data_IF_925034294210
#
_entry.id   IF_925034294210
#
_cell.length_a   1.000
_cell.length_b   1.000
_cell.length_c   1.000
_cell.angle_alpha   90.00
_cell.angle_beta   90.00
_cell.angle_gamma   90.00
#
_symmetry.space_group_name_H-M   'P 1'
#
loop_
_entity.id
_entity.type
_entity.pdbx_description
1 polymer ?
#
# COMPACT_ATOMS: atom_id res chain seq x y z
N UNK A 1 -16.00 10.23 5.80
CA UNK A 1 -15.08 10.90 4.17
C UNK A 1 -16.65 11.33 3.35
N UNK A 2 -17.40 10.18 3.53
CA UNK A 2 -18.85 10.41 2.51
C UNK A 2 -19.11 11.66 2.01
N UNK A 3 -19.21 12.52 0.89
CA UNK A 3 -19.32 13.91 0.52
C UNK A 3 -18.43 15.06 0.79
N UNK A 4 -17.49 14.36 1.53
CA UNK A 4 -16.13 15.46 2.12
C UNK A 4 -15.48 15.76 0.97
N UNK A 5 -14.58 17.10 0.40
CA UNK A 5 -13.68 16.87 -0.78
C UNK A 5 -12.66 16.34 -0.06
N UNK A 6 -11.80 15.70 -0.94
CA UNK A 6 -10.02 15.61 -0.44
C UNK A 6 -9.36 16.43 0.13
N UNK A 7 -8.81 16.03 1.24
CA UNK A 7 -7.77 16.71 2.34
C UNK A 7 -6.40 16.21 1.90
N UNK A 8 -5.21 16.71 1.73
CA UNK A 8 -4.13 16.17 1.84
C UNK A 8 -3.38 16.37 3.38
N UNK A 9 -4.26 16.99 4.01
CA UNK A 9 -3.93 16.68 5.53
C UNK A 9 -4.74 15.35 6.50
N UNK A 10 -5.49 14.72 5.66
CA UNK A 10 -5.92 13.40 6.23
C UNK A 10 -5.04 12.53 5.43
N UNK A 11 -4.47 12.64 4.03
CA UNK A 11 -3.26 11.61 3.40
C UNK A 11 -2.47 11.94 4.65
N UNK A 12 -1.49 13.01 4.99
CA UNK A 12 -0.86 13.17 6.16
C UNK A 12 -0.78 12.51 7.08
N UNK A 13 -2.50 12.50 8.13
CA UNK A 13 -2.62 11.63 9.19
C UNK A 13 -2.27 10.20 8.54
N UNK A 14 -3.28 9.68 7.64
CA UNK A 14 -3.17 8.39 7.20
C UNK A 14 -1.26 7.66 7.08
N UNK A 15 -0.51 8.29 6.46
CA UNK A 15 0.91 7.84 6.03
C UNK A 15 1.67 8.20 7.64
N UNK A 16 1.82 9.13 8.50
CA UNK A 16 2.01 9.18 9.71
C UNK A 16 1.60 7.84 10.79
N UNK A 17 0.19 7.54 10.24
CA UNK A 17 -0.48 6.53 10.96
C UNK A 17 0.54 5.30 10.67
N UNK A 18 0.50 4.80 9.22
CA UNK A 18 1.05 4.40 8.65
C UNK A 18 2.69 3.51 8.77
N UNK A 19 3.20 3.33 10.26
CA UNK A 19 4.41 2.71 9.89
C UNK A 19 4.87 1.65 9.94
N UNK A 20 3.86 0.78 10.22
CA UNK A 20 4.07 -0.58 9.27
C UNK A 20 2.65 -1.10 8.57
N UNK A 21 2.82 -2.41 8.02
CA UNK A 21 1.83 -3.13 7.00
C UNK A 21 0.43 -3.20 8.47
N UNK A 22 1.01 -3.80 9.73
CA UNK A 22 -0.19 -3.46 10.77
C UNK A 22 -0.59 -2.53 10.71
N UNK A 23 -0.16 -1.11 11.13
CA UNK A 23 -0.40 0.22 11.71
C UNK A 23 -1.46 0.76 10.55
N UNK A 24 -0.90 0.52 9.31
CA UNK A 24 -2.00 1.13 7.96
C UNK A 24 -2.82 0.12 7.59
N UNK A 25 -3.05 -1.41 7.97
CA UNK A 25 -4.50 -2.02 7.97
C UNK A 25 -5.25 -1.63 9.45
N UNK A 26 -4.57 -1.36 10.40
CA UNK A 26 -5.50 -0.64 11.60
C UNK A 26 -6.08 0.85 11.43
N UNK A 27 -5.30 1.62 10.61
CA UNK A 27 -5.65 2.90 10.37
C UNK A 27 -6.86 2.78 9.33
N UNK A 28 -6.65 1.72 8.10
CA UNK A 28 -7.54 1.72 7.33
C UNK A 28 -9.03 1.07 7.77
N UNK A 29 -8.82 0.42 8.59
CA UNK A 29 -10.01 -0.27 9.63
C UNK A 29 -11.20 0.43 10.39
N UNK A 30 -10.20 1.78 10.92
CA UNK A 30 -10.49 2.74 11.74
C UNK A 30 -11.71 3.67 11.25
N UNK A 31 -10.94 3.58 9.53
CA UNK A 31 -11.73 4.63 8.49
C UNK A 31 -13.27 4.14 8.31
N UNK A 32 -12.60 2.47 8.21
CA UNK A 32 -14.13 1.66 7.40
C UNK A 32 -15.21 1.93 8.54
N UNK A 33 -14.44 1.32 9.69
CA UNK A 33 -15.96 1.59 10.88
C UNK A 33 -16.44 2.48 11.26
N UNK A 34 -15.53 3.76 10.87
CA UNK A 34 -15.87 5.33 10.81
C UNK A 34 -17.15 5.69 10.26
N UNK A 35 -16.99 5.22 8.85
CA UNK A 35 -18.02 4.80 7.52
C UNK A 35 -19.23 3.90 7.41
N UNK A 36 -18.80 2.80 8.95
CA UNK A 36 -19.90 2.29 9.31
C UNK A 36 -20.14 0.47 8.39
N UNK A 37 -18.60 0.45 8.13
CA UNK A 37 -18.29 -0.97 7.85
C UNK A 37 -18.52 -1.85 8.96
N UNK A 38 -18.65 -3.44 8.64
CA UNK A 38 -18.87 -4.69 9.56
C UNK A 38 -17.52 -4.90 9.70
N UNK A 39 -17.04 -5.52 10.32
CA UNK A 39 -16.14 -6.21 10.37
C UNK A 39 -16.32 -7.47 10.54
N UNK A 40 -16.00 -8.65 8.96
CA UNK A 40 -16.48 -10.20 9.35
C UNK A 40 -15.13 -11.07 9.60
N UNK A 41 -14.74 -11.49 10.13
CA UNK A 41 -13.54 -12.11 10.39
C UNK A 41 -13.53 -13.55 9.71
N UNK A 42 -12.74 -13.85 8.59
CA UNK A 42 -12.99 -14.80 8.18
C UNK A 42 -13.01 -16.09 8.52
N UNK A 43 -12.59 -16.67 10.12
CA UNK A 43 -13.22 -17.72 10.64
C UNK A 43 -14.73 -18.03 11.18
N UNK A 44 -15.34 -16.89 10.66
CA UNK A 44 -16.61 -16.39 11.19
C UNK A 44 -17.94 -16.73 9.96
N UNK A 45 -18.86 -17.65 10.25
CA UNK A 45 -19.96 -17.36 9.07
C UNK A 45 -20.11 -15.41 9.16
N UNK A 46 -20.71 -15.27 7.45
CA UNK A 46 -20.92 -14.04 7.41
C UNK A 46 -22.15 -14.05 7.02
N UNK A 47 -23.14 -13.25 7.40
CA UNK A 47 -24.49 -12.72 6.83
C UNK A 47 -24.82 -11.19 6.47
N UNK A 48 -24.65 -11.56 5.08
CA UNK A 48 -24.44 -10.49 4.22
C UNK A 48 -25.46 -10.00 3.49
N UNK A 49 -26.34 -8.71 4.15
CA UNK A 49 -27.30 -7.88 3.27
C UNK A 49 -27.27 -7.70 1.91
N UNK A 50 -28.14 -6.84 1.00
CA UNK A 50 -28.18 -5.94 -0.13
C UNK A 50 -27.73 -5.07 0.39
N UNK A 51 -26.78 -4.14 -0.17
CA UNK A 51 -26.01 -3.01 -0.15
C UNK A 51 -25.54 -2.76 1.09
N UNK A 52 -25.29 -3.72 1.96
CA UNK A 52 -24.29 -4.00 3.38
C UNK A 52 -22.58 -3.12 2.94
N UNK A 53 -22.06 -3.03 4.04
CA UNK A 53 -20.65 -2.20 3.69
C UNK A 53 -20.10 -3.26 4.95
N UNK A 54 -18.75 -4.05 4.16
CA UNK A 54 -18.31 -4.95 5.02
C UNK A 54 -17.22 -5.10 5.25
N UNK A 55 -15.86 -5.31 6.30
CA UNK A 55 -14.59 -5.53 5.31
C UNK A 55 -14.61 -6.90 6.45
N UNK A 56 -12.64 -7.25 6.02
CA UNK A 56 -12.30 -8.45 6.37
C UNK A 56 -10.80 -7.94 6.59
N UNK A 57 -10.25 -8.80 7.56
CA UNK A 57 -8.50 -8.47 7.63
C UNK A 57 -8.09 -9.95 7.83
N UNK A 58 -6.66 -9.96 6.76
CA UNK A 58 -5.88 -11.24 6.84
C UNK A 58 -4.48 -10.84 7.91
N UNK A 59 -4.39 -11.34 8.28
CA UNK A 59 -2.90 -11.26 9.38
C UNK A 59 -2.85 -10.05 10.43
N UNK A 60 -4.14 -9.56 10.29
CA UNK A 60 -3.74 -7.72 10.40
C UNK A 60 -2.91 -6.86 9.87
N UNK A 61 -2.53 -7.45 8.71
CA UNK A 61 -1.40 -6.65 7.69
C UNK A 61 -1.99 -6.79 6.02
N UNK A 62 -3.07 -7.22 6.07
CA UNK A 62 -4.12 -6.70 4.72
C UNK A 62 -5.46 -6.66 4.60
N UNK A 63 -5.96 -5.75 4.62
CA UNK A 63 -7.49 -5.76 4.63
C UNK A 63 -8.70 -5.73 3.37
N UNK A 64 -9.83 -6.22 2.89
CA UNK A 64 -10.62 -6.35 2.32
C UNK A 64 -11.67 -5.88 2.62
N UNK A 65 -12.23 -4.23 2.01
CA UNK A 65 -13.59 -4.23 2.12
C UNK A 65 -14.43 -4.13 0.85
N UNK A 66 -16.13 -4.14 1.13
CA UNK A 66 -16.69 -4.41 -0.20
C UNK A 66 -17.71 -3.68 0.20
N UNK A 67 -18.40 -3.42 -0.70
CA UNK A 67 -20.10 -3.22 -0.81
C UNK A 67 -20.88 -4.00 -1.29
N UNK A 68 -22.25 -4.79 -0.43
CA UNK A 68 -22.83 -5.66 -1.69
C UNK A 68 -23.76 -5.23 -2.03
N UNK A 69 -23.60 -6.14 -3.77
CA UNK A 69 -24.79 -5.29 -4.89
C UNK A 69 -26.05 -5.18 -4.48
N UNK A 70 -26.82 -4.74 -5.19
CA UNK A 70 -28.59 -4.73 -4.90
C UNK A 70 -29.10 -5.46 -5.98
N UNK A 71 -29.58 -6.50 -5.61
CA UNK A 71 -30.32 -7.02 -7.21
C UNK A 71 -29.32 -8.06 -7.90
N UNK A 72 -29.18 -8.44 -8.93
CA UNK A 72 -28.76 -9.70 -9.27
C UNK A 72 -26.67 -8.83 -9.94
N UNK A 73 -26.10 -9.69 -9.45
CA UNK A 73 -24.81 -9.39 -9.86
C UNK A 73 -24.65 -9.19 -11.03
N UNK A 74 -24.10 -8.33 -11.69
CA UNK A 74 -23.71 -8.20 -12.99
C UNK A 74 -22.18 -8.16 -13.44
N UNK A 75 -21.89 -7.09 -12.52
CA UNK A 75 -20.48 -6.50 -12.30
C UNK A 75 -19.26 -6.54 -11.25
N UNK A 76 -18.19 -6.58 -10.88
CA UNK A 76 -17.46 -5.48 -9.87
C UNK A 76 -16.63 -4.65 -10.48
N UNK A 77 -16.64 -3.31 -9.58
CA UNK A 77 -15.18 -2.55 -9.24
C UNK A 77 -15.00 -2.74 -8.65
N UNK A 78 -13.48 -2.85 -8.68
CA UNK A 78 -12.35 -2.99 -7.02
C UNK A 78 -11.09 -1.75 -7.69
N UNK A 79 -10.77 -1.86 -6.32
CA UNK A 79 -9.10 -1.18 -6.58
C UNK A 79 -8.01 -2.01 -5.64
N UNK A 80 -7.32 -2.06 -6.01
CA UNK A 80 -6.24 -2.76 -5.43
C UNK A 80 -4.80 -2.59 -4.84
N UNK A 81 -4.22 -1.71 -3.88
CA UNK A 81 -3.31 -0.96 -3.44
C UNK A 81 -2.20 -2.43 -2.53
N UNK A 82 -1.21 -1.65 -1.82
CA UNK A 82 -0.09 -2.71 -0.78
C UNK A 82 0.20 -1.56 0.82
N UNK A 83 -0.14 -2.63 1.71
CA UNK A 83 0.20 -2.12 3.12
C UNK A 83 1.66 -2.00 2.91
N UNK A 84 2.36 -2.45 3.07
CA UNK A 84 4.13 -2.71 3.12
C UNK A 84 5.00 -1.47 2.38
N UNK A 85 6.23 -1.36 3.25
CA UNK A 85 6.76 -0.58 2.30
C UNK A 85 8.40 -1.09 2.88
N UNK A 86 9.37 -0.66 1.94
CA UNK A 86 11.03 -1.40 2.35
C UNK A 86 10.78 -0.82 3.32
N UNK A 87 11.86 -1.13 4.24
CA UNK A 87 12.12 -1.10 5.63
C UNK A 87 13.52 -2.44 6.21
N UNK A 88 13.76 -1.87 7.41
CA UNK A 88 14.84 -2.73 8.08
C UNK A 88 13.88 -3.97 9.03
N UNK A 89 13.57 -4.92 8.91
CA UNK A 89 13.11 -5.98 9.34
C UNK A 89 13.70 -6.29 11.07
N UNK A 90 13.46 -6.38 12.25
CA UNK A 90 14.23 -7.08 13.39
C UNK A 90 13.98 -8.37 13.41
N UNK A 91 15.38 -9.25 13.60
CA UNK A 91 15.44 -9.90 13.52
C UNK A 91 15.27 -11.18 14.99
N UNK A 92 16.38 -10.03 15.65
CA UNK A 92 16.50 -10.22 17.36
C UNK A 92 16.43 -9.21 18.62
N UNK A 93 15.79 -9.16 19.04
CA UNK A 93 15.70 -7.58 20.26
C UNK A 93 17.14 -7.51 20.81
N UNK A 94 17.82 -8.37 21.35
CA UNK A 94 18.80 -7.58 22.06
C UNK A 94 19.75 -8.47 21.24
N UNK A 95 21.11 -8.01 21.00
CA UNK A 95 22.55 -8.16 21.00
C UNK A 95 23.18 -7.95 21.62
N UNK A 96 24.37 -9.11 22.02
CA UNK A 96 25.14 -9.11 23.16
C UNK A 96 26.08 -7.64 22.77
N UNK A 97 26.78 -6.77 22.80
CA UNK A 97 27.68 -5.70 22.13
C UNK A 97 28.30 -5.65 23.82
N UNK A 98 29.60 -5.40 23.55
CA UNK A 98 30.50 -4.49 24.87
C UNK A 98 30.31 -3.17 25.13
N UNK A 99 29.55 -2.25 24.71
CA UNK A 99 29.49 -0.88 24.55
C UNK A 99 28.02 -0.15 24.10
N UNK A 100 27.16 -1.15 23.24
CA UNK A 100 25.64 -0.62 22.82
C UNK A 100 24.66 -1.40 23.51
N UNK A 101 23.34 -1.05 23.73
CA UNK A 101 22.19 -2.21 22.87
C UNK A 101 22.07 -2.11 22.05
N UNK A 102 21.62 -3.05 20.93
CA UNK A 102 21.55 -3.37 19.41
C UNK A 102 20.28 -4.16 19.29
N UNK A 103 19.80 -4.62 18.09
CA UNK A 103 19.33 -5.20 17.76
C UNK A 103 19.68 -6.28 15.88
N UNK A 104 19.78 -7.12 15.78
CA UNK A 104 20.03 -7.57 14.30
C UNK A 104 18.88 -7.56 13.48
N UNK A 105 19.04 -6.59 12.55
CA UNK A 105 17.85 -6.50 11.23
C UNK A 105 18.46 -6.91 9.78
N UNK A 106 17.43 -7.00 9.00
CA UNK A 106 17.29 -7.23 7.67
C UNK A 106 16.82 -6.57 6.87
N UNK A 107 17.07 -6.71 5.84
CA UNK A 107 15.70 -5.47 5.10
C UNK A 107 15.24 -6.26 4.59
N UNK A 108 14.27 -5.17 4.39
CA UNK A 108 13.00 -6.14 3.97
C UNK A 108 12.57 -4.88 2.68
N UNK A 109 12.32 -5.46 1.37
CA UNK A 109 11.90 -5.19 0.01
C UNK A 109 13.50 -4.23 -0.61
N UNK A 110 13.13 -3.57 -1.66
CA UNK A 110 14.64 -2.71 -2.27
C UNK A 110 14.71 -1.23 -1.71
N UNK A 111 15.26 -1.26 -0.78
CA UNK A 111 15.15 -0.11 -0.14
C UNK A 111 16.45 1.11 -0.48
N UNK A 112 16.30 2.19 -0.58
CA UNK A 112 17.83 3.05 -0.75
C UNK A 112 18.23 2.97 0.97
N UNK A 113 19.36 2.21 0.99
CA UNK A 113 20.43 1.90 2.23
C UNK A 113 20.98 3.18 2.52
N UNK A 114 21.24 4.29 2.25
CA UNK A 114 22.33 5.41 2.87
C UNK A 114 21.10 6.58 3.24
N UNK A 115 19.69 6.59 2.74
CA UNK A 115 18.48 7.11 3.21
C UNK A 115 18.39 6.46 4.46
N UNK A 116 18.97 5.99 5.27
CA UNK A 116 18.59 5.11 6.44
C UNK A 116 19.44 5.77 7.47
N UNK A 117 20.54 5.96 7.07
CA UNK A 117 21.52 6.33 7.86
C UNK A 117 21.20 8.21 8.90
N UNK A 118 21.62 7.92 10.45
CA UNK A 118 22.44 9.31 10.62
C UNK A 118 20.51 9.82 10.81
N UNK A 119 19.27 9.29 10.99
CA UNK A 119 17.58 9.29 11.08
C UNK A 119 17.60 8.99 12.93
N UNK A 120 16.52 9.79 13.21
CA UNK A 120 15.97 9.29 14.39
C UNK A 120 15.20 8.31 14.02
N UNK A 121 14.93 6.89 14.61
CA UNK A 121 14.17 6.20 14.15
C UNK A 121 13.51 5.39 15.29
N UNK A 122 12.69 5.05 15.02
CA UNK A 122 11.16 3.89 16.12
C UNK A 122 11.47 2.62 16.16
N UNK A 123 10.71 1.83 16.76
CA UNK A 123 9.89 0.40 16.03
C UNK A 123 8.79 0.29 16.28
N UNK A 124 8.37 -0.41 15.16
CA UNK A 124 6.74 -0.29 14.72
C UNK A 124 6.24 -1.91 14.42
N UNK A 125 5.43 -2.07 14.63
CA UNK A 125 5.01 -3.32 14.77
C UNK A 125 3.69 -4.35 15.52
N UNK A 126 4.18 -5.62 15.97
CA UNK A 126 3.14 -6.07 16.44
C UNK A 126 4.07 -7.09 17.61
N UNK A 127 3.55 -7.09 18.78
CA UNK A 127 3.94 -8.26 19.61
C UNK A 127 3.17 -9.39 19.47
N UNK A 128 3.31 -10.50 19.80
CA UNK A 128 2.42 -11.93 19.72
C UNK A 128 2.73 -12.20 21.35
N UNK A 129 1.61 -11.84 22.28
CA UNK A 129 1.98 -11.49 23.40
C UNK A 129 0.70 -12.82 24.61
N UNK A 130 1.40 -13.86 25.24
CA UNK A 130 0.42 -14.95 25.62
C UNK A 130 -0.68 -14.00 27.09
N UNK A 131 -1.79 -14.23 26.66
CA UNK A 131 -2.73 -14.38 27.69
C UNK A 131 -3.34 -15.32 28.22
N UNK A 132 -4.15 -14.99 29.23
CA UNK A 132 -5.31 -16.64 30.07
C UNK A 132 -5.95 -17.59 28.87
N UNK A 133 -6.46 -16.93 27.69
CA UNK A 133 -7.28 -17.43 26.54
C UNK A 133 -6.25 -17.48 25.05
N UNK A 134 -4.59 -17.49 25.17
CA UNK A 134 -4.37 -18.17 24.34
C UNK A 134 -3.23 -16.65 24.21
N UNK A 135 -2.88 -16.52 22.63
CA UNK A 135 -2.23 -15.61 21.94
C UNK A 135 -2.95 -14.56 21.80
N UNK A 136 -2.50 -13.04 22.00
CA UNK A 136 -3.02 -12.01 20.99
C UNK A 136 -2.43 -11.30 20.52
N UNK A 137 -2.36 -10.43 19.22
CA UNK A 137 -1.65 -9.42 19.06
C UNK A 137 -1.82 -8.00 19.38
N UNK A 138 -0.55 -7.69 20.14
CA UNK A 138 -0.53 -5.79 20.44
C UNK A 138 0.30 -5.00 19.45
N UNK A 139 -0.60 -3.83 19.13
CA UNK A 139 0.43 -3.07 17.94
C UNK A 139 1.73 -1.81 18.79
N UNK A 140 2.83 -1.78 18.48
CA UNK A 140 3.78 -0.87 19.06
C UNK A 140 4.39 -0.20 18.32
N UNK A 141 4.28 1.20 18.61
CA UNK A 141 4.84 1.87 17.93
C UNK A 141 5.21 3.54 19.03
N UNK A 142 6.72 3.22 19.66
CA UNK A 142 7.14 4.23 20.55
C UNK A 142 7.29 5.84 20.37
N UNK A 143 6.71 6.50 20.61
CA UNK A 143 6.40 8.08 20.00
C UNK A 143 7.69 8.88 20.29
N UNK A 144 8.40 8.00 20.31
CA UNK A 144 10.20 8.48 20.90
C UNK A 144 11.06 8.54 19.91
N UNK A 145 12.12 8.86 19.25
CA UNK A 145 13.27 8.12 18.88
C UNK A 145 14.11 7.09 19.87
N UNK A 146 14.08 5.71 19.17
CA UNK A 146 15.14 4.56 19.78
C UNK A 146 16.28 4.18 19.13
N UNK A 147 16.32 4.25 17.96
CA UNK A 147 17.33 3.72 17.39
C UNK A 147 17.62 4.42 16.64
N UNK A 148 19.68 4.53 16.14
CA UNK A 148 20.17 5.17 14.90
C UNK A 148 20.66 4.18 14.20
N UNK A 149 20.75 4.34 13.32
CA UNK A 149 21.79 3.60 12.23
C UNK A 149 23.30 4.57 11.83
N UNK A 150 24.27 4.38 12.27
CA UNK A 150 24.88 5.79 12.57
C UNK A 150 26.24 5.14 11.36
N UNK A 151 26.53 6.29 10.31
CA UNK A 151 27.51 6.29 9.32
C UNK A 151 28.70 5.98 10.26
N UNK A 152 30.07 5.54 9.06
CA UNK A 152 31.52 5.65 9.59
C UNK A 152 31.70 7.11 9.49
N UNK A 153 32.60 7.67 10.69
CA UNK A 153 32.88 8.82 10.37
C UNK A 153 33.81 9.21 8.91
N UNK A 154 33.60 10.35 8.45
CA UNK A 154 34.63 10.67 7.19
C UNK A 154 35.90 10.28 7.42
N UNK A 155 36.65 10.43 8.46
CA UNK A 155 38.06 10.19 9.00
C UNK A 155 38.24 8.52 9.10
N UNK A 156 37.61 7.70 8.79
CA UNK A 156 37.38 6.75 8.89
C UNK A 156 36.80 5.86 7.68
N UNK A 157 36.42 6.89 6.57
CA UNK A 157 36.20 6.42 5.32
C UNK A 157 35.96 7.60 4.23
N UNK A 158 37.30 7.71 3.88
CA UNK A 158 37.41 8.93 2.98
C UNK A 158 36.95 8.81 1.71
N UNK A 159 36.44 7.89 1.18
CA UNK A 159 35.49 7.26 -0.36
C UNK A 159 34.65 6.98 0.01
N UNK A 160 33.83 7.54 1.35
CA UNK A 160 32.28 7.42 1.25
C UNK A 160 31.58 8.07 0.27
N UNK A 161 31.97 9.85 0.02
CA UNK A 161 31.51 10.16 -0.95
C UNK A 161 31.73 10.08 -2.31
N UNK A 162 32.70 8.48 -2.78
CA UNK A 162 32.99 8.42 -3.82
C UNK A 162 32.24 6.95 -4.78
N UNK A 163 31.03 6.78 -3.73
CA UNK A 163 29.71 5.84 -3.86
C UNK A 163 29.98 4.42 -2.67
N UNK A 164 29.90 4.35 -1.28
CA UNK A 164 30.34 3.36 -0.70
C UNK A 164 29.35 1.99 -0.99
N UNK A 165 29.84 0.84 -1.26
CA UNK A 165 29.12 -0.14 -1.06
C UNK A 165 28.85 -0.56 0.53
N UNK A 166 27.58 -0.34 0.65
CA UNK A 166 27.21 -0.89 2.31
C UNK A 166 26.96 -2.86 2.58
N UNK A 167 27.33 -2.70 3.47
CA UNK A 167 27.48 -4.41 3.48
C UNK A 167 26.49 -4.42 4.47
N UNK A 168 25.00 -5.08 4.52
CA UNK A 168 23.57 -4.80 5.64
C UNK A 168 23.62 -5.04 7.05
N UNK A 169 25.01 -6.46 6.98
CA UNK A 169 25.44 -7.17 8.03
C UNK A 169 26.39 -6.30 9.49
N UNK A 170 26.80 -5.60 8.18
CA UNK A 170 28.54 -4.86 9.34
C UNK A 170 27.98 -3.10 9.11
N UNK A 171 27.48 -2.43 8.38
CA UNK A 171 27.28 -1.52 8.25
C UNK A 171 26.09 -0.59 8.81
N UNK A 172 24.88 -1.71 9.09
CA UNK A 172 23.73 -1.09 8.86
C UNK A 172 22.65 -1.48 10.36
N UNK A 173 24.01 -2.06 11.32
CA UNK A 173 22.95 -2.48 12.63
C UNK A 173 22.32 -1.13 13.32
N UNK A 174 21.52 -1.40 13.81
CA UNK A 174 21.09 0.02 14.43
C UNK A 174 21.35 -0.31 15.71
N UNK A 175 21.73 1.31 16.76
CA UNK A 175 22.62 0.79 17.83
C UNK A 175 20.68 1.48 18.67
N UNK A 176 20.83 1.01 19.77
CA UNK A 176 19.20 1.28 20.79
C UNK A 176 19.57 1.92 22.22
N UNK A 177 20.95 2.25 22.46
CA UNK A 177 21.74 2.89 23.67
C UNK A 177 22.61 2.35 24.14
N UNK A 178 22.94 2.49 25.20
CA UNK A 178 24.08 2.42 25.88
C UNK A 178 24.11 0.65 26.45
N UNK A 179 25.34 0.25 26.97
CA UNK A 179 25.55 -0.93 27.80
C UNK A 179 24.07 -1.56 28.68
N UNK A 180 23.21 -2.44 28.76
CA UNK A 180 22.18 -2.71 29.33
C UNK A 180 20.90 -2.07 28.76
N UNK A 181 20.94 -1.73 27.91
CA UNK A 181 19.45 -1.35 27.60
C UNK A 181 18.71 -2.69 26.81
N UNK A 182 17.74 -2.55 27.33
CA UNK A 182 16.76 -4.16 26.83
C UNK A 182 15.71 -3.15 25.89
N UNK A 183 15.42 -3.71 24.93
CA UNK A 183 14.57 -3.20 23.67
C UNK A 183 12.94 -4.00 24.46
N UNK A 184 13.46 -5.14 24.78
CA UNK A 184 12.13 -5.85 24.71
C UNK A 184 11.25 -5.60 25.79
N UNK A 185 12.00 -4.93 26.86
CA UNK A 185 11.39 -4.21 27.90
C UNK A 185 10.84 -2.90 27.61
N UNK A 186 11.22 -2.49 26.90
CA UNK A 186 10.78 -0.90 26.05
C UNK A 186 9.80 -1.37 25.69
N UNK A 187 9.34 -2.51 24.41
CA UNK A 187 8.47 -2.46 23.94
C UNK A 187 7.35 -3.09 24.84
N UNK A 188 7.64 -4.03 25.83
CA UNK A 188 6.45 -4.76 26.95
C UNK A 188 5.96 -3.41 27.44
N UNK A 189 6.49 -2.45 28.26
CA UNK A 189 5.76 -1.27 28.85
C UNK A 189 5.40 -0.18 27.77
N UNK A 190 5.06 -0.22 26.53
CA UNK A 190 4.38 0.17 25.67
C UNK A 190 3.39 -0.44 25.46
N UNK A 191 3.28 -1.82 25.20
CA UNK A 191 2.41 -2.39 25.15
C UNK A 191 1.59 -2.98 26.32
N UNK A 192 2.15 -2.40 27.44
CA UNK A 192 0.96 -2.61 28.56
C UNK A 192 1.09 -4.54 29.30
N UNK A 193 2.77 -4.78 28.86
CA UNK A 193 2.54 -6.38 29.28
C UNK A 193 3.89 -6.68 29.88
N UNK A 194 3.83 -7.70 30.37
CA UNK A 194 5.30 -7.92 31.15
C UNK A 194 6.33 -9.10 29.94
N UNK A 195 7.61 -8.11 29.60
CA UNK A 195 8.77 -8.88 29.17
C UNK A 195 8.81 -10.26 28.29
N UNK A 196 8.18 -11.18 29.63
CA UNK A 196 8.28 -12.60 30.00
C UNK A 196 7.28 -13.23 28.72
N UNK A 197 5.90 -11.95 28.95
CA UNK A 197 4.63 -12.63 28.08
C UNK A 197 4.64 -12.32 26.77
N UNK A 198 6.07 -11.73 25.81
CA UNK A 198 6.30 -11.55 24.96
C UNK A 198 6.89 -13.12 23.75
N UNK A 199 6.01 -13.80 23.26
CA UNK A 199 6.37 -14.88 22.64
C UNK A 199 6.89 -14.68 21.54
N UNK A 200 6.68 -13.97 20.78
CA UNK A 200 7.03 -13.48 19.44
C UNK A 200 7.08 -12.11 18.77
N UNK A 201 7.16 -11.27 17.70
CA UNK A 201 7.20 -10.39 17.48
C UNK A 201 7.31 -10.15 16.14
N UNK A 202 6.52 -9.32 15.10
CA UNK A 202 6.94 -8.92 13.98
C UNK A 202 7.29 -7.28 13.57
N UNK A 203 8.45 -7.31 13.47
CA UNK A 203 9.05 -5.53 14.10
C UNK A 203 9.82 -5.35 12.77
N UNK A 204 9.58 -3.77 12.70
CA UNK A 204 10.61 -3.01 11.27
C UNK A 204 10.78 -1.89 12.16
N UNK A 205 11.70 -1.14 11.50
CA UNK A 205 12.68 0.37 11.96
C UNK A 205 11.79 1.02 10.79
N UNK A 206 11.16 2.27 11.78
CA UNK A 206 10.41 2.80 11.21
C UNK A 206 10.81 5.02 11.57
N UNK A 207 11.19 5.16 10.33
CA UNK A 207 11.06 6.57 10.61
C UNK A 207 10.11 7.81 11.26
N UNK A 208 11.28 8.61 12.63
CA UNK A 208 10.36 9.66 13.49
C UNK A 208 9.71 10.73 12.24
N UNK A 209 10.32 10.87 11.07
CA UNK A 209 9.89 12.30 10.43
C UNK A 209 8.26 12.22 9.92
N UNK A 210 7.64 13.25 9.88
CA UNK A 210 5.97 12.89 9.67
C UNK A 210 5.93 13.28 8.16
N UNK A 211 4.84 12.92 7.33
CA UNK A 211 4.88 14.02 6.06
C UNK A 211 4.53 15.22 6.10
N UNK A 212 5.09 16.25 5.61
CA UNK A 212 5.59 17.81 5.27
C UNK A 212 5.24 18.02 4.01
N UNK A 213 4.45 18.96 4.05
CA UNK A 213 4.54 20.01 2.87
C UNK A 213 5.82 20.61 2.39
N UNK A 214 6.28 20.63 0.69
CA UNK A 214 7.52 21.16 0.27
C UNK A 214 7.16 21.82 -0.82
N UNK A 215 8.19 22.46 -1.28
CA UNK A 215 8.14 23.62 -2.66
C UNK A 215 7.90 25.06 -2.33
N UNK A 216 8.15 25.91 -3.20
CA UNK A 216 7.99 27.41 -3.02
C UNK A 216 6.28 27.92 -2.60
N UNK A 217 5.47 26.92 -3.14
CA UNK A 217 3.97 27.25 -3.54
C UNK A 217 3.21 26.14 -2.04
N UNK A 218 4.23 25.09 -1.88
CA UNK A 218 3.85 23.69 -1.12
C UNK A 218 2.96 22.56 -2.36
N UNK A 219 3.36 22.72 -3.18
CA UNK A 219 3.03 21.53 -4.41
C UNK A 219 3.42 20.52 -4.00
N UNK A 220 4.37 20.19 -3.64
CA UNK A 220 4.73 18.53 -3.18
C UNK A 220 4.43 18.70 -1.49
N UNK A 221 4.81 17.34 -1.28
CA UNK A 221 5.15 16.65 0.04
C UNK A 221 6.24 15.72 -0.05
N UNK A 222 6.92 15.77 0.91
CA UNK A 222 7.68 14.81 1.79
C UNK A 222 6.79 13.45 2.76
N UNK A 223 7.22 12.40 2.70
CA UNK A 223 6.77 11.50 3.60
C UNK A 223 7.29 10.20 3.61
N UNK A 224 7.67 9.26 4.53
CA UNK A 224 7.82 8.05 4.02
C UNK A 224 7.23 7.07 3.79
N UNK A 225 7.28 5.83 3.27
CA UNK A 225 5.82 4.77 2.49
C UNK A 225 4.78 5.44 1.97
N UNK A 226 5.12 6.61 0.69
CA UNK A 226 4.09 7.01 -0.08
C UNK A 226 4.33 6.31 -0.97
N UNK A 227 5.27 4.94 -1.37
CA UNK A 227 4.71 3.60 -1.86
C UNK A 227 4.53 3.07 -0.56
N UNK A 228 3.16 2.25 -0.42
CA UNK A 228 2.37 2.45 -1.68
C UNK A 228 1.27 2.95 -0.80
N UNK A 229 1.15 3.73 0.14
CA UNK A 229 0.24 4.20 1.39
C UNK A 229 -0.87 5.48 0.83
N UNK A 230 0.17 6.11 -0.56
CA UNK A 230 -0.85 7.19 -1.29
C UNK A 230 -1.64 6.58 -1.94
N UNK A 231 -1.50 5.37 -2.68
CA UNK A 231 -2.19 5.04 -3.38
C UNK A 231 -3.58 4.12 -2.72
N UNK A 232 -2.54 3.75 -1.44
CA UNK A 232 -3.90 3.13 -0.72
C UNK A 232 -4.82 3.68 0.03
N UNK A 233 -4.95 5.15 0.56
CA UNK A 233 -5.52 6.47 0.93
C UNK A 233 -6.10 6.69 -0.23
N UNK A 234 -6.12 7.37 -1.36
CA UNK A 234 -6.17 8.02 -2.63
C UNK A 234 -7.31 6.91 -3.13
N UNK A 235 -7.40 5.47 -3.28
CA UNK A 235 -7.92 4.53 -3.63
C UNK A 235 -9.43 4.09 -2.40
N UNK A 236 -9.04 4.19 -1.11
CA UNK A 236 -10.10 4.09 -0.17
C UNK A 236 -10.73 5.27 0.15
N UNK A 237 -10.09 6.37 -0.15
CA UNK A 237 -11.03 7.84 -0.08
C UNK A 237 -12.37 7.17 -1.54
N UNK A 238 -12.06 7.29 -2.97
CA UNK A 238 -12.22 7.16 -3.85
C UNK A 238 -13.46 6.40 -3.95
N UNK A 239 -13.19 4.97 -3.09
CA UNK A 239 -14.08 3.77 -2.77
C UNK A 239 -15.15 4.70 -2.24
N UNK A 240 -14.95 4.98 -0.59
CA UNK A 240 -16.37 5.47 0.28
C UNK A 240 -16.77 6.65 -0.40
N UNK A 241 -16.90 7.54 -1.71
CA UNK A 241 -16.98 8.44 -2.79
C UNK A 241 -18.23 7.49 -3.13
N UNK A 242 -18.21 5.95 -3.65
CA UNK A 242 -19.06 5.33 -4.28
C UNK A 242 -20.93 5.63 -3.81
N UNK A 243 -21.14 4.93 -4.69
CA UNK A 243 -22.57 5.70 -4.57
C UNK A 243 -23.54 3.58 -4.10
N UNK A 244 -22.31 2.87 -4.81
CA UNK A 244 -23.10 2.06 -4.96
C UNK A 244 -24.17 1.48 -6.14
N UNK A 245 -23.78 1.10 -7.21
CA UNK A 245 -25.22 0.33 -8.03
C UNK A 245 -25.60 -0.58 -8.51
N UNK A 246 -27.00 -1.04 -8.74
CA UNK A 246 -27.50 -1.85 -8.80
C UNK A 246 -26.72 -3.09 -9.67
N UNK A 247 -26.86 -4.02 -9.13
CA UNK A 247 -26.28 -5.11 -9.66
C UNK A 247 -24.78 -5.62 -9.38
N UNK A 248 -24.45 -4.31 -9.11
CA UNK A 248 -22.88 -4.07 -9.05
C UNK A 248 -22.00 -4.04 -7.11
N UNK A 249 -21.11 -5.22 -7.13
CA UNK A 249 -20.26 -4.96 -6.05
C UNK A 249 -19.53 -3.96 -6.29
N UNK A 250 -18.57 -3.26 -4.77
CA UNK A 250 -17.63 -2.43 -4.65
C UNK A 250 -16.92 -3.09 -3.83
N UNK A 251 -14.80 -3.08 -4.22
CA UNK A 251 -14.49 -3.85 -3.27
C UNK A 251 -13.28 -2.44 -3.05
N UNK A 252 -12.33 -2.42 -2.11
CA UNK A 252 -11.01 -2.01 -1.96
C UNK A 252 -10.47 -2.99 -1.24
N UNK A 253 -9.00 -3.26 -1.41
CA UNK A 253 -8.32 -4.16 -0.92
C UNK A 253 -7.21 -3.24 -0.70
N UNK A 254 -5.91 -3.66 0.16
CA UNK A 254 -4.80 -3.41 0.68
C UNK A 254 -3.59 -4.80 1.09
N UNK A 255 -2.84 -5.09 -0.14
CA UNK A 255 -2.49 -6.60 0.17
C UNK A 255 -1.09 -5.75 1.03
N UNK A 256 -0.12 -6.94 1.60
CA UNK A 256 0.79 -6.60 2.00
C UNK A 256 1.71 -7.78 1.61
N UNK A 257 3.06 -7.78 1.59
CA UNK A 257 4.27 -8.28 1.09
C UNK A 257 4.22 -8.01 -0.32
N UNK A 258 4.20 -7.02 -0.86
CA UNK A 258 4.09 -6.20 -2.68
C UNK A 258 6.10 -6.45 -2.81
N UNK A 259 6.06 -5.61 -1.34
CA UNK A 259 7.91 -5.01 -1.85
C UNK A 259 8.56 -6.09 -1.76
N UNK A 260 8.55 -7.97 -1.54
CA UNK A 260 8.82 -9.07 -1.39
C UNK A 260 8.46 -9.89 -2.51
N UNK A 261 7.63 -9.46 -3.15
CA UNK A 261 7.00 -10.47 -4.53
C UNK A 261 5.65 -10.91 -4.43
N UNK A 262 5.08 -10.72 -3.24
CA UNK A 262 3.27 -11.06 -2.98
C UNK A 262 3.08 -12.75 -2.28
N UNK A 263 3.91 -13.22 -2.36
CA UNK A 263 4.10 -14.52 -2.18
C UNK A 263 3.76 -15.14 -0.98
N UNK A 264 2.60 -14.27 -0.48
CA UNK A 264 2.27 -14.71 0.95
C UNK A 264 0.85 -14.70 0.68
N UNK A 265 0.71 -15.43 2.49
CA UNK A 265 -1.16 -15.56 2.64
C UNK A 265 -1.84 -14.48 2.44
N UNK A 266 -1.39 -13.38 2.72
CA UNK A 266 -1.73 -11.43 2.76
C UNK A 266 -1.32 -10.88 1.77
N UNK A 267 -0.52 -11.52 0.78
CA UNK A 267 -0.22 -10.62 -0.45
C UNK A 267 -1.30 -11.33 -1.71
N UNK A 268 -0.99 -10.50 -2.50
CA UNK A 268 -1.77 -10.63 -3.62
C UNK A 268 -2.06 -11.63 -4.96
N UNK A 269 -1.10 -12.70 -4.45
CA UNK A 269 -0.86 -14.20 -4.88
C UNK A 269 -1.63 -14.94 -3.85
N UNK A 270 -2.26 -14.69 -2.80
CA UNK A 270 -2.88 -15.36 -2.06
C UNK A 270 -4.02 -15.56 -2.61
N UNK A 271 -5.36 -15.79 -1.90
CA UNK A 271 -6.55 -15.99 -2.27
C UNK A 271 -7.40 -15.36 -1.50
N UNK A 272 -6.99 -14.01 -0.64
CA UNK A 272 -7.83 -13.20 0.12
C UNK A 272 -8.81 -12.68 -1.05
N UNK A 273 -9.06 -11.84 -2.05
CA UNK A 273 -10.08 -11.43 -2.66
C UNK A 273 -10.74 -12.69 -3.34
N UNK A 274 -9.92 -13.84 -4.17
CA UNK A 274 -10.99 -14.95 -4.35
C UNK A 274 -11.65 -15.76 -3.04
N UNK A 275 -11.29 -15.42 -2.35
CA UNK A 275 -12.06 -16.31 -1.08
C UNK A 275 -13.20 -15.28 -0.40
N UNK A 276 -12.84 -13.95 -0.61
CA UNK A 276 -14.03 -13.07 -0.21
C UNK A 276 -15.00 -12.74 -0.89
N UNK A 277 -14.97 -12.63 -2.65
CA UNK A 277 -15.61 -13.57 -3.93
C UNK A 277 -16.37 -14.33 -3.85
N UNK A 278 -15.92 -15.48 -3.68
CA UNK A 278 -16.83 -16.97 -3.24
C UNK A 278 -17.57 -16.42 -2.42
N UNK A 279 -17.77 -16.15 -1.05
CA UNK A 279 -18.16 -16.01 -0.18
C UNK A 279 -19.37 -14.87 -0.67
N UNK A 280 -19.11 -13.75 -0.92
CA UNK A 280 -20.22 -13.26 -1.47
C UNK A 280 -21.14 -14.02 -2.34
N UNK A 281 -20.60 -14.16 -3.34
CA UNK A 281 -21.61 -15.60 -4.88
C UNK A 281 -22.11 -15.93 -4.10
N UNK A 282 -21.81 -17.05 -3.13
CA UNK A 282 -22.68 -18.10 -2.63
C UNK A 282 -23.70 -18.08 -1.31
N UNK A 283 -23.28 -16.58 -1.26
CA UNK A 283 -24.61 -15.97 -0.11
C UNK A 283 -25.38 -15.11 -0.99
N UNK A 284 -25.42 -14.78 -2.38
CA UNK A 284 -26.27 -14.15 -3.18
C UNK A 284 -26.79 -15.45 -4.27
N UNK A 285 -26.11 -16.59 -3.87
CA UNK A 285 -26.98 -17.43 -5.05
C UNK A 285 -26.40 -17.82 -6.06
N UNK A 286 -25.29 -17.38 -6.32
CA UNK A 286 -25.13 -16.33 -7.61
C UNK A 286 -24.24 -18.35 -8.45
N UNK A 287 -24.68 -18.24 -9.76
CA UNK A 287 -24.04 -19.66 -10.07
C UNK A 287 -22.72 -19.46 -10.81
N UNK A 288 -21.92 -20.26 -11.02
CA UNK A 288 -20.57 -20.60 -11.41
C UNK A 288 -20.97 -19.57 -13.01
N UNK A 289 -22.01 -19.59 -13.41
CA UNK A 289 -21.73 -18.85 -14.69
C UNK A 289 -22.45 -17.76 -14.57
N UNK A 290 -23.20 -17.31 -13.95
CA UNK A 290 -23.61 -15.71 -13.18
C UNK A 290 -22.25 -15.22 -12.81
N UNK A 291 -21.15 -15.90 -12.25
CA UNK A 291 -19.73 -14.90 -11.31
C UNK A 291 -19.24 -14.93 -12.52
N UNK A 292 -18.81 -15.85 -13.67
CA UNK A 292 -17.90 -15.65 -14.82
C UNK A 292 -18.84 -14.32 -16.01
N UNK A 293 -19.47 -14.31 -15.97
CA UNK A 293 -19.82 -13.24 -16.88
C UNK A 293 -20.28 -12.14 -15.69
N UNK A 294 -20.02 -11.61 -13.92
CA UNK A 294 -19.72 -10.51 -13.54
C UNK A 294 -18.67 -10.28 -13.53
N UNK A 295 -17.80 -11.44 -13.49
CA UNK A 295 -15.93 -11.24 -13.80
C UNK A 295 -15.54 -10.64 -15.12
N UNK A 296 -16.43 -11.00 -16.34
CA UNK A 296 -15.81 -10.08 -17.13
C UNK A 296 -16.70 -8.79 -17.39
N UNK A 297 -17.40 -8.69 -16.73
CA UNK A 297 -18.14 -7.36 -16.81
C UNK A 297 -17.63 -6.76 -15.35
N UNK A 298 -16.20 -6.90 -15.09
CA UNK A 298 -15.44 -6.04 -14.47
C UNK A 298 -14.31 -5.20 -14.90
N UNK A 299 -14.19 -4.49 -13.85
CA UNK A 299 -12.40 -3.44 -13.84
C UNK A 299 -11.93 -3.71 -12.55
N UNK A 300 -11.03 -4.00 -12.73
CA UNK A 300 -9.56 -4.13 -10.68
C UNK A 300 -8.91 -2.55 -11.83
N UNK A 301 -8.96 -1.96 -10.89
CA UNK A 301 -7.77 -0.89 -10.52
C UNK A 301 -6.77 -1.53 -9.64
N UNK A 302 -5.59 -1.47 -10.38
CA UNK A 302 -4.04 -2.46 -9.68
C UNK A 302 -3.47 -0.53 -9.62
N UNK A 303 -3.75 -0.27 -8.27
CA UNK A 303 -2.90 1.19 -7.97
C UNK A 303 -1.44 1.13 -7.03
N UNK A 304 -0.66 1.37 -7.89
CA UNK A 304 0.88 1.49 -7.44
C UNK A 304 1.92 2.46 -7.99
N UNK A 305 2.61 3.04 -6.61
CA UNK A 305 3.16 4.71 -7.35
C UNK A 305 3.93 4.36 -8.43
N UNK A 306 4.51 4.83 -9.01
CA UNK A 306 5.88 5.19 -10.40
C UNK A 306 6.39 6.22 -10.45
N UNK A 307 7.84 5.99 -11.24
CA UNK A 307 8.69 6.78 -10.74
C UNK A 307 8.38 7.78 -11.28
N UNK A 308 8.66 9.31 -11.17
CA UNK A 308 8.60 10.78 -11.72
C UNK A 308 9.94 10.68 -12.38
N UNK A 309 10.21 11.62 -13.44
CA UNK A 309 11.48 11.82 -14.43
C UNK A 309 12.22 12.50 -13.67
N UNK A 310 13.53 11.86 -13.25
CA UNK A 310 14.62 12.51 -12.14
C UNK A 310 14.95 13.94 -12.55
N UNK A 311 14.96 15.06 -11.65
CA UNK A 311 15.48 16.48 -12.51
C UNK A 311 17.08 16.48 -12.89
N UNK A 312 17.75 15.82 -11.98
CA UNK A 312 18.92 15.83 -12.36
C UNK A 312 19.75 14.16 -13.00
N UNK A 313 19.04 13.56 -13.58
CA UNK A 313 18.99 12.37 -14.39
C UNK A 313 17.60 12.30 -15.06
N UNK A 314 16.91 12.91 -16.33
CA UNK A 314 16.68 12.98 -17.14
C UNK A 314 16.46 11.70 -18.14
N UNK A 315 17.43 11.40 -18.63
CA UNK A 315 18.45 10.80 -19.13
C UNK A 315 17.57 8.98 -18.65
N UNK A 316 16.99 8.62 -17.41
CA UNK A 316 16.80 7.22 -16.63
C UNK A 316 15.25 7.27 -16.91
N UNK A 317 14.46 8.05 -17.51
CA UNK A 317 13.06 7.52 -17.80
C UNK A 317 13.06 8.26 -19.62
N UNK A 318 11.98 6.95 -20.16
CA UNK A 318 11.48 7.12 -21.26
C UNK A 318 11.41 8.70 -21.95
N UNK A 319 12.48 8.63 -22.72
CA UNK A 319 12.13 10.25 -23.62
C UNK A 319 10.72 10.52 -24.19
N UNK A 320 9.85 9.50 -24.85
CA UNK A 320 8.56 9.54 -24.97
C UNK A 320 7.71 9.52 -24.35
N UNK A 321 7.79 9.39 -23.28
CA UNK A 321 6.49 9.82 -21.80
C UNK A 321 7.20 10.23 -20.43
N UNK A 322 8.17 11.22 -20.18
CA UNK A 322 8.31 11.68 -19.17
C UNK A 322 6.87 11.72 -18.24
N UNK A 323 7.48 11.48 -17.56
CA UNK A 323 6.49 11.61 -15.71
C UNK A 323 6.74 12.66 -15.50
N UNK A 324 6.06 13.69 -15.12
CA UNK A 324 5.99 14.82 -14.46
C UNK A 324 5.03 14.45 -13.10
N UNK A 325 5.59 15.37 -11.83
CA UNK A 325 4.43 15.56 -10.64
C UNK A 325 3.56 16.57 -10.35
N UNK A 326 2.78 16.47 -10.38
CA UNK A 326 1.28 17.47 -10.46
C UNK A 326 0.99 17.18 -12.13
N UNK A 327 1.24 16.35 -12.74
CA UNK A 327 0.89 16.14 -14.10
C UNK A 327 -0.57 15.11 -14.46
N UNK A 328 -0.83 14.44 -13.57
CA UNK A 328 -1.69 13.72 -13.06
C UNK A 328 -1.71 12.23 -12.89
N UNK A 329 -2.42 11.74 -13.17
CA UNK A 329 -2.54 10.01 -13.13
C UNK A 329 -1.61 9.14 -13.49
N UNK A 330 -0.66 8.09 -13.07
CA UNK A 330 -0.11 7.61 -14.33
C UNK A 330 -1.08 6.55 -14.80
N UNK A 331 -1.03 6.10 -15.82
CA UNK A 331 -1.32 4.60 -16.92
C UNK A 331 -0.20 4.15 -17.31
N UNK A 332 -0.24 2.47 -16.34
CA UNK A 332 1.22 2.50 -16.49
C UNK A 332 1.10 1.26 -17.77
N UNK A 333 2.06 0.99 -18.62
CA UNK A 333 2.20 0.13 -20.02
C UNK A 333 3.19 -1.05 -19.69
N UNK A 334 3.43 -1.96 -20.28
CA UNK A 334 4.39 -2.84 -20.19
C UNK A 334 4.28 -4.11 -21.55
N UNK A 335 4.98 -4.18 -22.29
CA UNK A 335 4.82 -5.02 -23.27
C UNK A 335 5.35 -6.75 -22.49
N UNK A 336 6.22 -6.66 -21.69
CA UNK A 336 6.03 -8.15 -20.71
C UNK A 336 4.83 -8.13 -19.67
N UNK A 337 3.92 -7.74 -20.00
CA UNK A 337 2.80 -7.64 -19.26
C UNK A 337 3.03 -7.58 -17.68
N UNK A 338 3.92 -7.21 -17.24
CA UNK A 338 4.26 -7.03 -15.55
C UNK A 338 2.99 -5.73 -15.09
N UNK A 339 2.80 -5.13 -16.10
CA UNK A 339 1.80 -4.58 -15.54
C UNK A 339 0.73 -4.82 -17.03
N UNK A 340 -1.12 -4.84 -16.00
CA UNK A 340 -1.82 -6.21 -17.07
C UNK A 340 -2.38 -4.73 -18.09
N UNK A 341 -2.15 -3.56 -17.76
CA UNK A 341 -2.96 -2.67 -18.50
C UNK A 341 -3.14 -2.67 -19.90
N UNK A 342 -3.82 -3.21 -20.74
CA UNK A 342 -4.62 -3.76 -22.35
C UNK A 342 -5.13 -2.16 -23.04
N UNK A 343 -5.03 -1.96 -24.03
CA UNK A 343 -5.74 -1.09 -24.61
C UNK A 343 -7.09 -0.38 -24.70
N UNK A 344 -7.75 -1.25 -23.92
CA UNK A 344 -9.48 -1.54 -23.76
C UNK A 344 -9.61 -1.02 -22.44
N UNK A 345 -8.65 -1.57 -21.30
CA UNK A 345 -8.83 -1.22 -19.84
C UNK A 345 -8.23 -0.09 -19.77
N UNK A 346 -7.13 0.33 -20.78
CA UNK A 346 -6.32 1.93 -20.98
C UNK A 346 -7.40 2.96 -21.12
N UNK A 347 -8.27 2.35 -22.09
CA UNK A 347 -9.30 3.61 -22.49
C UNK A 347 -10.46 3.88 -22.15
N UNK A 348 -11.05 2.76 -21.15
CA UNK A 348 -11.85 2.93 -20.34
C UNK A 348 -11.36 4.03 -19.26
N UNK A 349 -10.19 3.03 -18.43
CA UNK A 349 -9.34 4.34 -17.22
C UNK A 349 -9.55 5.86 -17.64
N UNK A 350 -8.77 6.04 -19.36
CA UNK A 350 -9.09 7.62 -19.67
C UNK A 350 -10.01 7.97 -19.97
N UNK A 351 -11.31 7.37 -20.28
CA UNK A 351 -12.15 8.03 -20.24
C UNK A 351 -12.91 8.44 -18.95
N UNK A 352 -12.94 7.64 -18.09
CA UNK A 352 -13.41 8.44 -16.50
C UNK A 352 -12.38 8.92 -16.05
N UNK A 353 -11.34 9.28 -16.41
CA UNK A 353 -10.51 10.60 -15.87
C UNK A 353 -11.20 11.22 -16.69
N UNK A 354 -11.25 12.00 -17.90
CA UNK A 354 -11.72 12.43 -18.83
C UNK A 354 -12.86 13.60 -18.16
N UNK A 355 -14.12 12.40 -17.82
CA UNK A 355 -15.24 13.02 -17.25
C UNK A 355 -15.05 13.32 -15.56
N UNK A 356 -13.85 12.93 -15.08
CA UNK A 356 -13.59 13.58 -13.73
C UNK A 356 -12.79 14.75 -13.73
N UNK A 357 -12.55 15.25 -14.80
CA UNK A 357 -11.68 16.64 -15.43
C UNK A 357 -10.26 16.14 -14.52
N UNK A 358 -9.76 14.78 -14.64
CA UNK A 358 -8.39 14.51 -13.94
C UNK A 358 -7.56 14.35 -15.41
N UNK A 359 -6.46 14.88 -15.09
CA UNK A 359 -5.08 14.83 -16.16
C UNK A 359 -5.03 13.49 -16.11
N UNK A 360 -4.14 12.75 -17.38
CA UNK A 360 -3.43 11.06 -17.32
C UNK A 360 -2.11 11.35 -18.21
N UNK A 361 -0.94 10.95 -17.36
CA UNK A 361 0.11 10.31 -18.04
C UNK A 361 0.15 9.00 -18.38
N UNK A 362 1.27 8.82 -19.39
CA UNK A 362 1.54 7.45 -19.80
C UNK A 362 2.50 7.11 -19.20
N UNK A 363 3.12 5.77 -17.97
CA UNK A 363 4.10 5.70 -17.61
C UNK A 363 4.62 4.44 -18.71
N UNK A 364 6.14 4.76 -18.96
CA UNK A 364 6.16 3.29 -19.60
C UNK A 364 8.17 3.33 -19.40
N UNK A 365 8.42 1.98 -19.05
CA UNK A 365 10.28 2.16 -19.10
C UNK A 365 10.93 2.57 -20.21
N UNK A 366 12.16 2.82 -19.80
CA UNK A 366 13.26 3.00 -21.26
C UNK A 366 13.04 1.74 -21.68
N UNK A 367 13.24 1.48 -22.94
CA UNK A 367 13.48 0.17 -23.72
C UNK A 367 14.53 -0.73 -23.63
N UNK A 368 15.60 -0.30 -22.93
CA UNK A 368 16.88 -0.51 -21.59
C UNK A 368 16.73 -1.17 -20.51
N UNK A 369 16.01 -0.40 -19.82
CA UNK A 369 15.65 -1.11 -18.49
C UNK A 369 13.96 -1.62 -18.45
N UNK A 370 14.42 -2.95 -17.72
CA UNK A 370 13.69 -3.85 -17.06
C UNK A 370 12.74 -3.01 -16.06
N UNK A 371 11.26 -2.95 -16.45
CA UNK A 371 10.67 -2.30 -15.66
C UNK A 371 10.56 -3.32 -14.36
N UNK A 372 9.33 -2.86 -13.29
CA UNK A 372 9.05 -3.73 -12.09
C UNK A 372 7.91 -4.59 -12.38
N UNK A 373 7.27 -5.20 -11.63
CA UNK A 373 6.03 -5.68 -11.26
C UNK A 373 5.24 -4.67 -10.57
N UNK A 374 4.26 -5.03 -10.43
CA UNK A 374 2.48 -4.30 -10.00
C UNK A 374 1.98 -5.90 -9.18
N UNK A 375 1.30 -5.54 -8.10
CA UNK A 375 0.22 -6.23 -7.44
C UNK A 375 -0.74 -6.82 -8.31
N UNK A 376 -1.50 -6.18 -9.77
CA UNK A 376 -2.08 -6.61 -10.47
C UNK A 376 -1.86 -7.91 -11.03
N UNK A 377 -0.62 -8.05 -11.94
CA UNK A 377 -0.43 -9.13 -12.74
C UNK A 377 -0.25 -10.24 -11.92
N UNK A 378 0.19 -10.62 -10.53
CA UNK A 378 -0.30 -11.89 -9.90
C UNK A 378 -1.43 -12.02 -9.38
N UNK A 379 -2.46 -10.67 -8.69
CA UNK A 379 -3.77 -10.74 -8.82
C UNK A 379 -4.73 -11.25 -9.47
N UNK A 380 -4.44 -10.84 -11.10
CA UNK A 380 -4.65 -11.18 -12.21
C UNK A 380 -4.80 -12.68 -12.14
N UNK A 381 -3.98 -13.89 -11.66
CA UNK A 381 -4.01 -15.31 -11.35
C UNK A 381 -5.00 -15.96 -10.66
N UNK A 382 -5.50 -14.91 -10.05
CA UNK A 382 -6.70 -15.26 -8.51
C UNK A 382 -7.90 -14.58 -9.01
N UNK A 383 -8.10 -14.36 -9.81
CA UNK A 383 -9.62 -13.58 -10.25
C UNK A 383 -9.94 -13.40 -11.32
N UNK A 384 -9.32 -13.48 -12.65
CA UNK A 384 -9.06 -13.42 -13.69
C UNK A 384 -10.44 -12.42 -14.08
N UNK A 385 -10.03 -11.09 -13.51
CA UNK A 385 -10.88 -10.08 -13.77
C UNK A 385 -10.11 -8.86 -15.06
N UNK A 386 -10.16 -8.03 -16.12
CA UNK A 386 -9.96 -7.36 -16.61
C UNK A 386 -9.26 -6.42 -15.58
N UNK A 387 -8.26 -5.80 -15.78
CA UNK A 387 -7.34 -5.00 -15.45
C UNK A 387 -6.39 -3.66 -15.82
N UNK A 388 -6.45 -2.82 -14.98
CA UNK A 388 -5.98 -1.32 -15.10
C UNK A 388 -4.61 -0.80 -14.07
N UNK A 389 -3.54 -1.23 -14.26
CA UNK A 389 -2.42 -0.61 -13.54
C UNK A 389 -2.15 0.68 -14.20
N UNK A 390 -2.30 1.29 -12.48
CA UNK A 390 -2.69 2.57 -12.55
C UNK A 390 -1.87 3.40 -11.41
N UNK A 391 -0.88 4.73 -11.42
CA UNK A 391 -0.40 5.07 -10.01
C UNK A 391 -0.27 6.77 -9.89
N UNK A 392 0.62 6.94 -9.28
CA UNK A 392 0.99 8.57 -9.06
C UNK A 392 2.55 8.74 -9.11
N UNK A 393 3.12 9.84 -9.61
CA UNK A 393 4.23 10.01 -10.02
C UNK A 393 5.02 10.26 -8.83
N UNK A 394 6.19 9.82 -8.17
CA UNK A 394 6.81 10.42 -6.97
C UNK A 394 8.82 10.44 -7.16
N UNK A 395 9.31 11.10 -7.26
CA UNK A 395 10.94 10.30 -6.28
C UNK A 395 11.44 9.89 -5.42
N UNK A 396 12.39 9.54 -5.32
CA UNK A 396 13.59 8.78 -4.54
C UNK A 396 12.17 7.53 -3.77
N UNK A 397 11.60 7.21 -4.15
CA UNK A 397 11.56 5.12 -4.74
C UNK A 397 11.54 4.59 -3.46
N UNK A 398 11.29 4.09 -2.61
CA UNK A 398 11.71 3.22 -1.70
C UNK A 398 13.27 3.60 -0.50
N UNK A 399 13.24 5.51 -0.57
CA UNK A 399 13.70 6.36 0.49
C UNK A 399 13.21 6.06 1.73
N UNK A 400 13.66 6.45 3.28
CA UNK A 400 13.24 6.22 4.54
C UNK A 400 12.28 7.96 4.42
N UNK A 401 12.22 8.65 3.04
CA UNK A 401 11.61 9.84 2.31
C UNK A 401 11.76 9.58 1.51
N UNK A 402 10.54 10.08 0.93
CA UNK A 402 10.12 10.53 -0.86
C UNK A 402 9.60 11.39 -0.91
N UNK A 403 9.13 11.78 -2.41
CA UNK A 403 8.65 13.10 -2.49
C UNK A 403 7.23 12.66 -3.32
N UNK A 404 6.49 13.47 -3.51
CA UNK A 404 5.10 13.28 -4.14
C UNK A 404 4.46 14.67 -4.31
N UNK A 405 3.54 14.78 -5.35
CA UNK A 405 3.01 15.81 -5.39
C UNK A 405 1.18 15.91 -4.79
N UNK A 406 1.20 17.01 -4.26
CA UNK A 406 0.05 17.02 -3.77
C UNK A 406 -1.62 17.11 -4.31
N UNK A 407 -1.18 17.41 -5.75
CA UNK A 407 -2.21 17.48 -6.58
C UNK A 407 -2.37 16.15 -7.49
N UNK A 408 -1.71 15.26 -7.74
CA UNK A 408 -1.67 14.08 -8.24
C UNK A 408 -2.40 13.18 -6.90
N UNK A 409 -2.19 13.26 -6.10
CA UNK A 409 -3.13 12.83 -4.83
C UNK A 409 -4.69 12.91 -4.68
N UNK A 410 -4.93 13.98 -4.96
CA UNK A 410 -6.50 14.91 -5.10
C UNK A 410 -6.99 14.43 -6.80
N UNK A 411 -5.90 14.21 -7.59
CA UNK A 411 -6.21 13.83 -9.02
C UNK A 411 -6.92 12.21 -8.84
N UNK A 412 -6.08 11.26 -7.63
CA UNK A 412 -6.18 9.93 -8.31
C UNK A 412 -7.55 9.79 -6.92
N UNK A 413 -7.58 10.53 -5.98
CA UNK A 413 -9.28 10.14 -5.09
C UNK A 413 -10.13 10.89 -6.22
N UNK A 414 -10.22 11.61 -6.88
CA UNK A 414 -11.19 11.86 -8.24
C UNK A 414 -11.79 10.85 -8.76
N UNK A 415 -10.63 10.53 -9.56
CA UNK A 415 -10.36 9.52 -10.72
C UNK A 415 -11.03 7.79 -10.02
N UNK A 416 -10.61 8.01 -9.00
CA UNK A 416 -11.73 6.83 -8.51
C UNK A 416 -12.64 6.70 -7.97
N UNK A 417 -13.04 8.00 -7.34
CA UNK A 417 -14.34 7.97 -7.42
C UNK A 417 -15.13 8.03 -8.27
N UNK A 418 -14.77 8.73 -9.23
CA UNK A 418 -15.34 8.67 -10.68
C UNK A 418 -16.15 6.95 -11.39
N UNK A 419 -14.32 6.54 -11.11
CA UNK A 419 -14.79 5.13 -11.70
C UNK A 419 -15.33 3.90 -10.51
N UNK A 420 -16.01 4.34 -9.31
CA UNK A 420 -16.95 3.37 -8.83
C UNK A 420 -18.16 4.42 -8.90
N UNK A 421 -18.80 5.01 -9.70
CA UNK A 421 -19.54 5.56 -10.44
C UNK A 421 -19.84 5.38 -11.72
N UNK A 422 -18.93 5.08 -12.24
CA UNK A 422 -19.50 4.77 -13.51
C UNK A 422 -19.33 3.01 -13.98
N UNK A 423 -20.83 2.58 -14.81
CA UNK A 423 -21.05 1.49 -15.11
C UNK A 423 -20.14 1.30 -16.18
N UNK A 424 -19.84 -0.17 -16.12
CA UNK A 424 -18.69 -0.76 -17.34
C UNK A 424 -19.35 -2.02 -17.58
N UNK A 425 -19.65 -2.33 -18.94
CA UNK A 425 -19.91 -3.39 -19.51
C UNK A 425 -19.34 -3.86 -20.33
N UNK A 426 -19.37 -5.29 -21.07
CA UNK A 426 -18.95 -5.76 -21.84
C UNK A 426 -19.80 -6.77 -22.51
N UNK A 427 -20.40 -6.06 -23.86
CA UNK A 427 -21.58 -6.71 -24.32
C UNK A 427 -20.92 -8.12 -25.33
N UNK A 428 -19.30 -8.50 -25.83
CA UNK A 428 -19.31 -9.00 -26.34
C UNK A 428 -17.36 -8.58 -26.33
N UNK A 429 -16.79 -9.54 -26.60
CA UNK A 429 -15.11 -9.26 -27.06
C UNK A 429 -15.20 -8.24 -28.03
N UNK A 430 -14.01 -7.42 -27.85
CA UNK A 430 -14.11 -6.17 -28.24
C UNK A 430 -15.13 -5.22 -28.54
N UNK A 431 -16.17 -5.09 -27.53
CA UNK A 431 -16.82 -3.73 -27.30
C UNK A 431 -16.92 -3.48 -25.47
N UNK A 432 -16.62 -2.68 -25.31
CA UNK A 432 -16.95 -2.03 -24.07
C UNK A 432 -17.93 -0.64 -23.96
N UNK A 433 -19.26 -0.50 -23.25
CA UNK A 433 -20.12 0.38 -22.84
C UNK A 433 -19.63 1.03 -21.19
N UNK A 434 -19.72 2.17 -21.78
CA UNK A 434 -19.18 3.20 -20.55
C UNK A 434 -20.28 4.16 -20.18
N UNK A 435 -20.67 4.22 -18.74
CA UNK A 435 -21.66 5.40 -18.43
C UNK A 435 -21.16 6.43 -17.98
N UNK A 436 -20.52 7.03 -19.39
CA UNK A 436 -20.06 8.16 -19.24
C UNK A 436 -21.01 9.53 -19.75
#
# INVERSE_FOLDING_TARGET
>A
MKNAAFSIEELFRFLDAGVSAFHSTAAASAILEAEGYVNCPESAAWELAPGGKYYTTRNGSAVLAWRMPRGELTGWHAAASHSDSPTWRIKQFDTEDKVFAKAEVEGYGGMIMPSWLDRPLTVAGRLLVRTESGIESRLVCPDRALACIPNLCIHFNHDLNNGMKYNPQVDLQPIFGGKGGNLKEVLAAEAGVKAEDILDADLVLATREKAVRMGLNGEYFMSGRIDDLECAYTTLWGFLQGRGEEGRGDIWVMFDNEEVGSSSRQGAQGTLMADVLARIEESMGVSREQSIRARTNSLVLSADNGHATHPNHPEKSDPANPVVMGGGVLLKYNARQTYTTSGFTGAAFTAICKKAGVPVQVFANRADVPGGSTLGNLLGHQILMPMVDIGLGQLAMHSAMETASCADAEYMAKAVAEYYNTPIFQPKDGEWKLGL
#
